data_IF_675047353097
#
_entry.id   IF_675047353097
#
_cell.length_a   1.000
_cell.length_b   1.000
_cell.length_c   1.000
_cell.angle_alpha   90.00
_cell.angle_beta   90.00
_cell.angle_gamma   90.00
#
_symmetry.space_group_name_H-M   'P 1'
#
loop_
_entity.id
_entity.type
_entity.pdbx_description
1 polymer ?
2 non-polymer ?
3 water ?
#
# COMPACT_ATOMS: atom_id res chain seq x y z
N UNK A 4 11.24 24.33 -9.59
CA UNK A 4 10.67 24.09 -10.96
C UNK A 4 11.49 23.11 -11.79
N UNK A 5 12.44 23.64 -12.56
CA UNK A 5 13.45 22.82 -13.20
C UNK A 5 14.45 22.51 -12.11
N UNK A 6 14.58 23.45 -11.18
CA UNK A 6 15.42 23.24 -10.02
C UNK A 6 14.98 21.98 -9.27
N UNK A 7 13.68 21.68 -9.20
CA UNK A 7 13.24 20.44 -8.55
C UNK A 7 13.80 19.16 -9.18
N UNK A 8 13.78 19.08 -10.51
CA UNK A 8 14.26 17.89 -11.21
C UNK A 8 15.76 17.78 -11.09
N UNK A 9 16.42 18.91 -10.85
CA UNK A 9 17.85 18.90 -10.54
C UNK A 9 18.17 18.22 -9.22
N UNK A 10 17.29 18.41 -8.21
CA UNK A 10 17.48 17.71 -6.92
C UNK A 10 17.36 16.20 -7.09
N UNK A 11 16.41 15.77 -7.91
CA UNK A 11 16.20 14.35 -8.20
C UNK A 11 17.44 13.75 -8.88
N UNK A 12 17.95 14.49 -9.85
CA UNK A 12 19.16 14.12 -10.56
C UNK A 12 20.36 14.05 -9.62
N UNK A 13 20.53 15.07 -8.76
CA UNK A 13 21.61 15.02 -7.78
C UNK A 13 21.45 13.78 -6.90
N UNK A 14 20.22 13.48 -6.46
CA UNK A 14 20.04 12.29 -5.61
C UNK A 14 20.43 11.04 -6.39
N UNK A 15 19.95 10.88 -7.62
CA UNK A 15 20.28 9.68 -8.40
C UNK A 15 21.79 9.53 -8.59
N UNK A 16 22.44 10.62 -9.00
CA UNK A 16 23.90 10.59 -9.21
C UNK A 16 24.68 10.25 -7.95
N UNK A 17 24.25 10.79 -6.80
CA UNK A 17 24.90 10.45 -5.53
C UNK A 17 24.76 8.97 -5.17
N UNK A 18 23.55 8.42 -5.30
CA UNK A 18 23.36 6.98 -4.98
C UNK A 18 24.23 6.14 -5.93
N UNK A 19 24.16 6.46 -7.21
CA UNK A 19 24.96 5.74 -8.21
C UNK A 19 26.46 5.85 -7.96
N UNK A 20 26.91 7.01 -7.51
CA UNK A 20 28.33 7.20 -7.21
C UNK A 20 28.72 6.69 -5.84
N UNK A 21 27.80 5.99 -5.18
CA UNK A 21 28.07 5.39 -3.86
C UNK A 21 28.45 6.46 -2.84
N UNK A 22 27.66 7.54 -2.81
CA UNK A 22 27.92 8.67 -1.92
C UNK A 22 26.73 8.84 -0.97
N UNK A 23 26.62 7.97 0.05
CA UNK A 23 25.41 7.96 0.90
C UNK A 23 25.14 9.27 1.61
N UNK A 24 26.19 9.99 1.99
CA UNK A 24 25.98 11.23 2.76
C UNK A 24 25.38 12.29 1.87
N UNK A 25 25.99 12.52 0.70
CA UNK A 25 25.39 13.43 -0.28
C UNK A 25 23.97 12.98 -0.68
N UNK A 26 23.77 11.67 -0.88
CA UNK A 26 22.42 11.13 -1.23
C UNK A 26 21.39 11.58 -0.16
N UNK A 27 21.76 11.49 1.12
CA UNK A 27 20.82 11.89 2.19
C UNK A 27 20.57 13.39 2.18
N UNK A 28 21.62 14.17 1.90
CA UNK A 28 21.43 15.60 1.75
C UNK A 28 20.42 15.95 0.65
N UNK A 29 20.59 15.39 -0.55
CA UNK A 29 19.69 15.69 -1.67
C UNK A 29 18.26 15.21 -1.41
N UNK A 30 18.13 14.04 -0.80
CA UNK A 30 16.81 13.57 -0.30
C UNK A 30 16.13 14.58 0.67
N UNK A 31 16.86 14.99 1.72
CA UNK A 31 16.42 16.03 2.67
C UNK A 31 15.98 17.34 1.98
N UNK A 32 16.76 17.77 0.99
CA UNK A 32 16.41 18.95 0.16
C UNK A 32 15.18 18.73 -0.64
N UNK A 33 15.01 17.51 -1.15
CA UNK A 33 13.82 17.19 -1.93
C UNK A 33 12.59 17.30 -1.02
N UNK A 34 12.68 16.72 0.18
CA UNK A 34 11.60 16.77 1.17
C UNK A 34 11.27 18.24 1.53
N UNK A 35 12.29 19.05 1.81
CA UNK A 35 11.99 20.41 2.28
C UNK A 35 11.45 21.31 1.14
N UNK A 36 11.69 20.90 -0.10
CA UNK A 36 11.17 21.57 -1.26
C UNK A 36 9.73 21.15 -1.54
N UNK A 37 9.12 20.37 -0.67
CA UNK A 37 7.76 19.85 -0.89
C UNK A 37 7.64 18.59 -1.76
N UNK A 38 8.76 17.91 -2.02
CA UNK A 38 8.75 16.70 -2.85
C UNK A 38 8.10 15.51 -2.15
N UNK A 39 7.38 14.71 -2.91
CA UNK A 39 6.66 13.58 -2.30
C UNK A 39 7.62 12.42 -2.07
N UNK A 40 7.62 11.86 -0.85
CA UNK A 40 8.51 10.72 -0.64
C UNK A 40 8.22 9.51 -1.54
N UNK A 41 6.97 9.31 -1.98
CA UNK A 41 6.71 8.16 -2.83
C UNK A 41 7.25 8.39 -4.22
N UNK A 42 7.24 9.64 -4.67
CA UNK A 42 7.87 9.98 -5.93
C UNK A 42 9.34 9.55 -5.85
N UNK A 43 9.98 9.83 -4.71
CA UNK A 43 11.33 9.38 -4.50
C UNK A 43 11.42 7.84 -4.47
N UNK A 44 10.46 7.19 -3.80
CA UNK A 44 10.42 5.73 -3.71
C UNK A 44 10.36 5.07 -5.08
N UNK A 45 9.53 5.60 -5.97
CA UNK A 45 9.53 5.09 -7.35
C UNK A 45 10.90 5.17 -8.07
N UNK A 46 11.62 6.29 -7.89
CA UNK A 46 12.94 6.46 -8.51
C UNK A 46 13.91 5.47 -7.92
N UNK A 47 13.74 5.18 -6.64
CA UNK A 47 14.65 4.22 -5.98
C UNK A 47 14.51 2.81 -6.56
N UNK A 48 13.29 2.40 -6.85
CA UNK A 48 13.12 1.13 -7.52
C UNK A 48 13.80 1.12 -8.91
N UNK A 49 13.69 2.20 -9.67
CA UNK A 49 14.36 2.30 -10.98
C UNK A 49 15.89 2.20 -10.81
N UNK A 50 16.42 2.88 -9.80
CA UNK A 50 17.83 2.75 -9.41
C UNK A 50 18.27 1.33 -9.06
N UNK A 51 17.51 0.63 -8.22
CA UNK A 51 17.82 -0.75 -7.92
C UNK A 51 17.98 -1.58 -9.21
N UNK A 52 17.16 -1.26 -10.22
CA UNK A 52 17.15 -2.04 -11.46
C UNK A 52 18.32 -1.62 -12.32
N UNK A 53 18.49 -0.32 -12.43
CA UNK A 53 19.42 0.23 -13.40
C UNK A 53 20.87 0.22 -12.93
N UNK A 54 21.09 0.56 -11.67
CA UNK A 54 22.44 0.77 -11.13
C UNK A 54 22.96 -0.35 -10.22
N UNK A 55 22.06 -1.15 -9.63
CA UNK A 55 22.53 -2.22 -8.74
C UNK A 55 22.36 -3.59 -9.39
N UNK A 56 21.19 -3.81 -9.99
CA UNK A 56 20.91 -5.06 -10.71
C UNK A 56 21.21 -6.32 -9.91
N UNK A 57 21.84 -7.30 -10.55
CA UNK A 57 22.11 -8.58 -9.86
C UNK A 57 23.39 -8.63 -9.02
N UNK A 58 24.09 -7.50 -8.92
CA UNK A 58 25.15 -7.39 -7.92
C UNK A 58 24.54 -7.57 -6.52
N UNK A 59 23.29 -7.14 -6.34
CA UNK A 59 22.53 -7.43 -5.12
C UNK A 59 21.05 -7.49 -5.44
N UNK A 60 20.54 -8.69 -5.73
CA UNK A 60 19.13 -8.87 -6.07
C UNK A 60 18.21 -8.46 -4.91
N UNK A 61 18.69 -8.53 -3.66
CA UNK A 61 17.88 -8.13 -2.49
C UNK A 61 17.57 -6.65 -2.43
N UNK A 62 18.31 -5.85 -3.19
CA UNK A 62 18.12 -4.40 -3.27
C UNK A 62 16.68 -3.97 -3.55
N UNK A 63 16.08 -4.65 -4.53
CA UNK A 63 14.70 -4.49 -4.93
C UNK A 63 13.80 -4.66 -3.72
N UNK A 64 14.09 -5.65 -2.88
CA UNK A 64 13.22 -5.97 -1.75
C UNK A 64 13.34 -4.93 -0.63
N UNK A 65 14.51 -4.32 -0.49
CA UNK A 65 14.71 -3.31 0.57
C UNK A 65 13.91 -2.07 0.21
N UNK A 66 13.86 -1.75 -1.06
CA UNK A 66 13.15 -0.57 -1.51
C UNK A 66 11.64 -0.81 -1.47
N UNK A 67 11.21 -2.01 -1.85
CA UNK A 67 9.79 -2.38 -1.68
C UNK A 67 9.38 -2.40 -0.21
N UNK A 68 10.26 -2.87 0.67
CA UNK A 68 9.95 -2.89 2.10
C UNK A 68 9.79 -1.47 2.64
N UNK A 69 10.67 -0.55 2.25
CA UNK A 69 10.52 0.86 2.61
C UNK A 69 9.16 1.40 2.16
N UNK A 70 8.77 1.06 0.94
CA UNK A 70 7.46 1.49 0.44
C UNK A 70 6.30 0.92 1.30
N UNK A 71 6.45 -0.34 1.70
CA UNK A 71 5.44 -0.99 2.55
C UNK A 71 5.28 -0.26 3.87
N UNK A 72 6.40 0.14 4.47
CA UNK A 72 6.38 0.93 5.71
C UNK A 72 5.62 2.23 5.55
N UNK A 73 5.83 2.89 4.42
CA UNK A 73 5.12 4.13 4.13
C UNK A 73 3.58 3.88 4.00
N UNK A 74 3.21 2.86 3.25
CA UNK A 74 1.81 2.48 3.02
C UNK A 74 1.07 2.03 4.28
N UNK A 75 1.79 1.38 5.18
CA UNK A 75 1.14 0.76 6.35
C UNK A 75 1.22 1.61 7.58
N UNK A 76 2.38 2.21 7.80
CA UNK A 76 2.59 2.99 8.99
C UNK A 76 2.26 4.45 8.76
N UNK A 77 2.89 5.06 7.76
CA UNK A 77 2.53 6.43 7.41
C UNK A 77 3.69 7.17 6.77
N UNK A 78 3.48 8.45 6.56
CA UNK A 78 4.45 9.32 5.89
C UNK A 78 5.78 9.46 6.59
N UNK A 79 5.79 9.68 7.90
CA UNK A 79 7.02 9.95 8.58
C UNK A 79 7.86 8.69 8.80
N UNK A 80 7.23 7.58 9.18
CA UNK A 80 7.99 6.32 9.24
C UNK A 80 8.44 5.94 7.83
N UNK A 81 7.57 6.20 6.87
CA UNK A 81 7.92 5.97 5.46
C UNK A 81 9.16 6.72 5.05
N UNK A 82 9.25 8.01 5.41
CA UNK A 82 10.41 8.83 4.97
C UNK A 82 11.69 8.29 5.58
N UNK A 83 11.61 7.83 6.81
CA UNK A 83 12.73 7.22 7.53
C UNK A 83 13.16 5.91 6.85
N UNK A 84 12.20 5.07 6.48
CA UNK A 84 12.51 3.79 5.84
C UNK A 84 13.12 4.03 4.45
N UNK A 85 12.61 5.04 3.75
CA UNK A 85 13.15 5.41 2.47
C UNK A 85 14.56 5.93 2.60
N UNK A 86 14.84 6.69 3.67
CA UNK A 86 16.25 7.08 3.93
C UNK A 86 17.16 5.87 4.10
N UNK A 87 16.70 4.87 4.85
CA UNK A 87 17.44 3.62 5.03
C UNK A 87 17.69 2.93 3.65
N UNK A 88 16.67 2.89 2.80
CA UNK A 88 16.82 2.35 1.47
C UNK A 88 17.83 3.15 0.65
N UNK A 89 17.79 4.48 0.78
CA UNK A 89 18.79 5.31 0.12
C UNK A 89 20.20 4.97 0.54
N UNK A 90 20.46 4.89 1.82
CA UNK A 90 21.78 4.44 2.27
C UNK A 90 22.13 3.02 1.82
N UNK A 91 21.17 2.11 1.90
CA UNK A 91 21.40 0.74 1.43
C UNK A 91 21.89 0.72 -0.03
N UNK A 92 21.12 1.37 -0.89
CA UNK A 92 21.44 1.46 -2.32
C UNK A 92 22.79 2.18 -2.57
N UNK A 93 23.08 3.20 -1.77
CA UNK A 93 24.32 3.96 -1.92
C UNK A 93 25.56 3.10 -1.62
N UNK A 94 25.49 2.27 -0.58
CA UNK A 94 26.64 1.43 -0.21
C UNK A 94 26.64 0.05 -0.91
N UNK A 95 25.56 -0.29 -1.64
CA UNK A 95 25.47 -1.59 -2.32
C UNK A 95 26.50 -1.63 -3.48
N UNK A 96 26.98 -2.84 -3.82
CA UNK A 96 27.78 -3.09 -5.03
C UNK A 96 26.95 -2.64 -6.23
N UNK A 97 27.57 -1.98 -7.20
CA UNK A 97 26.89 -1.45 -8.36
C UNK A 97 27.18 -2.28 -9.58
N UNK A 98 26.13 -2.47 -10.37
CA UNK A 98 26.21 -3.16 -11.64
C UNK A 98 25.11 -2.70 -12.55
N UNK A 99 25.50 -2.32 -13.76
CA UNK A 99 24.53 -1.91 -14.79
C UNK A 99 24.33 -3.06 -15.84
N UNK A 100 24.81 -4.27 -15.52
CA UNK A 100 24.85 -5.36 -16.50
C UNK A 100 23.50 -5.86 -16.94
N UNK A 101 22.56 -5.99 -15.98
CA UNK A 101 21.26 -6.49 -16.34
C UNK A 101 20.53 -5.44 -17.17
N UNK A 102 20.65 -4.19 -16.75
CA UNK A 102 20.07 -3.06 -17.50
C UNK A 102 20.52 -2.96 -18.96
N UNK A 103 21.84 -2.97 -19.19
CA UNK A 103 22.34 -2.85 -20.55
C UNK A 103 22.09 -4.12 -21.37
N UNK A 104 22.12 -5.29 -20.73
CA UNK A 104 21.72 -6.57 -21.40
C UNK A 104 20.31 -6.49 -21.96
N UNK A 105 19.36 -6.04 -21.14
CA UNK A 105 17.97 -6.01 -21.58
C UNK A 105 17.82 -5.00 -22.72
N UNK A 106 18.41 -3.82 -22.58
CA UNK A 106 18.36 -2.86 -23.70
C UNK A 106 18.96 -3.34 -25.03
N UNK A 107 20.11 -4.00 -24.97
CA UNK A 107 20.69 -4.56 -26.18
C UNK A 107 19.80 -5.61 -26.82
N UNK A 108 19.16 -6.43 -26.01
CA UNK A 108 18.32 -7.50 -26.52
C UNK A 108 17.10 -6.87 -27.17
N UNK A 109 16.58 -5.79 -26.59
CA UNK A 109 15.40 -5.15 -27.19
C UNK A 109 15.74 -4.52 -28.53
N UNK A 110 16.92 -3.93 -28.65
CA UNK A 110 17.25 -3.32 -29.91
C UNK A 110 17.41 -4.39 -30.99
N UNK A 111 18.02 -5.51 -30.66
CA UNK A 111 18.05 -6.61 -31.63
C UNK A 111 16.65 -7.12 -32.03
N UNK A 112 15.77 -7.30 -31.07
CA UNK A 112 14.42 -7.79 -31.37
C UNK A 112 13.66 -6.79 -32.26
N UNK A 113 14.03 -5.52 -32.16
CA UNK A 113 13.36 -4.48 -32.92
C UNK A 113 14.00 -4.32 -34.31
N UNK A 114 15.33 -4.44 -34.38
CA UNK A 114 16.08 -4.10 -35.57
C UNK A 114 16.34 -5.24 -36.53
N UNK A 115 16.47 -6.45 -36.02
CA UNK A 115 16.77 -7.60 -36.87
C UNK A 115 15.44 -8.26 -37.26
N UNK A 116 15.45 -9.07 -38.34
CA UNK A 116 14.24 -9.78 -38.77
C UNK A 116 13.57 -10.59 -37.63
N UNK A 117 12.27 -10.83 -37.73
CA UNK A 117 11.63 -11.69 -36.76
C UNK A 117 11.91 -13.15 -37.06
N UNK A 118 13.14 -13.60 -36.79
CA UNK A 118 13.55 -14.97 -37.07
C UNK A 118 12.59 -15.95 -36.45
N UNK A 119 12.39 -17.09 -37.12
CA UNK A 119 11.59 -18.18 -36.57
C UNK A 119 12.14 -18.74 -35.29
N UNK A 120 11.25 -19.17 -34.40
CA UNK A 120 11.68 -19.95 -33.28
C UNK A 120 12.32 -21.27 -33.80
N UNK A 121 13.59 -21.53 -33.46
CA UNK A 121 14.16 -22.83 -33.82
C UNK A 121 13.17 -23.97 -33.56
N UNK A 122 13.03 -24.93 -34.50
CA UNK A 122 12.03 -26.03 -34.41
C UNK A 122 11.99 -26.77 -33.08
N UNK A 123 13.14 -27.08 -32.51
CA UNK A 123 13.15 -27.83 -31.24
C UNK A 123 12.65 -26.97 -30.04
N UNK A 124 12.61 -25.66 -30.20
CA UNK A 124 12.18 -24.80 -29.10
C UNK A 124 10.68 -24.49 -29.10
N UNK A 125 9.99 -24.93 -30.16
CA UNK A 125 8.58 -24.66 -30.35
C UNK A 125 7.71 -25.45 -29.38
N UNK A 126 6.51 -24.93 -29.17
CA UNK A 126 5.62 -25.54 -28.23
C UNK A 126 5.34 -27.00 -28.63
N UNK A 127 5.15 -27.24 -29.92
CA UNK A 127 5.22 -28.61 -30.48
C UNK A 127 6.42 -28.66 -31.44
N UNK A 128 7.52 -29.34 -31.02
CA UNK A 128 8.75 -29.39 -31.84
C UNK A 128 8.47 -29.93 -33.23
N UNK A 129 9.22 -29.47 -34.21
CA UNK A 129 9.08 -30.00 -35.56
C UNK A 129 10.45 -30.46 -36.08
N UNK A 130 10.42 -31.22 -37.18
CA UNK A 130 11.65 -31.78 -37.71
C UNK A 130 12.65 -30.68 -38.04
N UNK A 131 13.86 -30.76 -37.45
CA UNK A 131 14.90 -29.76 -37.66
C UNK A 131 15.55 -29.88 -39.05
N UNK A 153 22.14 -29.44 -34.22
CA UNK A 153 21.58 -30.67 -33.70
C UNK A 153 20.57 -30.34 -32.60
N UNK A 154 19.89 -29.19 -32.73
CA UNK A 154 18.88 -28.78 -31.75
C UNK A 154 19.46 -28.44 -30.39
N UNK A 155 20.66 -27.86 -30.37
CA UNK A 155 21.30 -27.45 -29.11
C UNK A 155 21.34 -25.92 -28.96
N UNK A 156 20.96 -25.22 -30.03
CA UNK A 156 20.98 -23.75 -30.05
C UNK A 156 19.76 -23.16 -29.36
N UNK A 157 19.96 -22.16 -28.52
CA UNK A 157 18.85 -21.38 -27.96
C UNK A 157 18.55 -20.11 -28.78
N UNK A 158 19.54 -19.63 -29.53
CA UNK A 158 19.31 -18.49 -30.42
C UNK A 158 18.94 -19.00 -31.82
N UNK A 159 18.25 -18.18 -32.61
CA UNK A 159 18.20 -18.46 -34.04
C UNK A 159 19.61 -18.57 -34.60
N UNK A 160 19.80 -19.36 -35.66
CA UNK A 160 21.18 -19.57 -36.12
C UNK A 160 21.90 -18.26 -36.50
N UNK A 161 21.14 -17.27 -36.94
CA UNK A 161 21.72 -15.95 -37.23
C UNK A 161 22.33 -15.31 -35.99
N UNK A 162 21.86 -15.70 -34.81
CA UNK A 162 22.26 -15.01 -33.57
C UNK A 162 23.18 -15.87 -32.70
N UNK A 163 23.58 -17.01 -33.24
CA UNK A 163 24.44 -17.95 -32.54
C UNK A 163 25.55 -17.28 -31.70
N UNK A 164 25.73 -17.72 -30.45
CA UNK A 164 26.78 -17.20 -29.53
C UNK A 164 26.65 -15.75 -29.10
N UNK A 165 25.54 -15.09 -29.44
CA UNK A 165 25.28 -13.73 -28.99
C UNK A 165 25.35 -13.63 -27.46
N UNK A 166 26.01 -12.59 -26.95
CA UNK A 166 26.03 -12.30 -25.51
C UNK A 166 25.56 -10.87 -25.24
N UNK A 167 24.60 -10.75 -24.35
CA UNK A 167 24.10 -9.43 -23.91
C UNK A 167 24.57 -9.14 -22.49
N UNK A 168 24.61 -10.20 -21.68
CA UNK A 168 24.75 -10.04 -20.26
C UNK A 168 26.17 -10.29 -19.84
N UNK A 169 26.79 -9.24 -19.29
CA UNK A 169 28.20 -9.28 -18.91
C UNK A 169 28.37 -9.00 -17.41
N UNK A 170 28.23 -10.02 -16.52
CA UNK A 170 28.24 -9.73 -15.09
C UNK A 170 29.51 -9.04 -14.65
N UNK A 171 29.41 -8.10 -13.71
CA UNK A 171 30.59 -7.45 -13.16
C UNK A 171 31.28 -8.42 -12.21
N UNK A 172 32.42 -7.95 -11.70
CA UNK A 172 33.13 -8.61 -10.61
C UNK A 172 32.70 -8.09 -9.23
N UNK A 173 31.42 -7.80 -9.04
CA UNK A 173 30.99 -7.15 -7.81
C UNK A 173 29.81 -7.87 -7.25
N UNK A 174 29.74 -7.98 -5.92
CA UNK A 174 28.55 -8.54 -5.26
C UNK A 174 28.25 -9.97 -5.68
N UNK A 175 26.98 -10.26 -5.88
CA UNK A 175 26.56 -11.59 -6.25
C UNK A 175 26.98 -11.93 -7.65
N UNK A 176 27.45 -10.94 -8.42
CA UNK A 176 27.86 -11.17 -9.81
C UNK A 176 29.25 -11.79 -9.90
N UNK A 177 30.02 -11.68 -8.84
CA UNK A 177 31.28 -12.42 -8.75
C UNK A 177 31.04 -13.91 -9.05
N UNK A 178 30.15 -14.54 -8.29
CA UNK A 178 29.81 -15.97 -8.47
C UNK A 178 29.11 -16.21 -9.82
N UNK A 179 28.21 -15.31 -10.21
CA UNK A 179 27.51 -15.50 -11.47
C UNK A 179 28.49 -15.52 -12.64
N UNK A 180 29.46 -14.61 -12.63
CA UNK A 180 30.46 -14.50 -13.69
C UNK A 180 31.36 -15.74 -13.73
N UNK A 181 31.69 -16.28 -12.56
CA UNK A 181 32.40 -17.55 -12.47
C UNK A 181 31.59 -18.65 -13.19
N UNK A 182 30.33 -18.82 -12.80
CA UNK A 182 29.45 -19.82 -13.40
C UNK A 182 29.24 -19.64 -14.92
N UNK A 183 28.94 -18.43 -15.37
CA UNK A 183 28.70 -18.20 -16.79
C UNK A 183 29.94 -18.49 -17.66
N UNK A 184 31.12 -18.28 -17.11
CA UNK A 184 32.36 -18.63 -17.81
C UNK A 184 32.51 -20.14 -17.96
N UNK A 185 32.19 -20.91 -16.93
CA UNK A 185 32.14 -22.36 -17.07
C UNK A 185 31.21 -22.73 -18.21
N UNK A 186 29.92 -22.43 -18.04
CA UNK A 186 28.95 -22.63 -19.11
C UNK A 186 29.52 -22.12 -20.45
N UNK A 187 30.00 -20.88 -20.44
CA UNK A 187 30.74 -20.27 -21.58
C UNK A 187 29.97 -19.15 -22.27
N UNK B 4 2.19 10.90 25.65
CA UNK B 4 1.64 9.63 25.08
C UNK B 4 1.25 9.76 23.61
N UNK B 5 0.31 10.66 23.33
CA UNK B 5 -0.11 10.99 21.96
C UNK B 5 -0.34 12.50 21.89
N UNK B 6 0.67 13.17 21.35
CA UNK B 6 0.72 14.62 21.21
C UNK B 6 -0.51 15.22 20.49
N UNK B 7 -1.19 14.40 19.70
CA UNK B 7 -2.29 14.88 18.85
C UNK B 7 -3.66 14.53 19.40
N UNK B 8 -3.72 14.06 20.65
CA UNK B 8 -4.98 13.56 21.18
C UNK B 8 -6.11 14.61 21.18
N UNK B 9 -5.81 15.81 21.67
CA UNK B 9 -6.82 16.85 21.70
C UNK B 9 -7.25 17.21 20.29
N UNK B 10 -6.30 17.40 19.39
CA UNK B 10 -6.61 17.76 17.98
C UNK B 10 -7.50 16.73 17.32
N UNK B 11 -7.17 15.46 17.53
CA UNK B 11 -7.89 14.36 16.90
C UNK B 11 -9.28 14.31 17.48
N UNK B 12 -9.37 14.57 18.80
CA UNK B 12 -10.65 14.62 19.47
C UNK B 12 -11.55 15.70 18.87
N UNK B 13 -10.97 16.87 18.62
CA UNK B 13 -11.73 18.02 18.08
C UNK B 13 -12.16 17.66 16.64
N UNK B 14 -11.27 16.97 15.91
CA UNK B 14 -11.60 16.53 14.56
C UNK B 14 -12.79 15.54 14.58
N UNK B 15 -12.70 14.54 15.47
CA UNK B 15 -13.75 13.56 15.67
C UNK B 15 -15.09 14.26 15.96
N UNK B 16 -15.07 15.17 16.95
CA UNK B 16 -16.28 15.90 17.32
C UNK B 16 -16.88 16.68 16.15
N UNK B 17 -16.03 17.26 15.31
CA UNK B 17 -16.52 18.05 14.19
C UNK B 17 -17.15 17.15 13.16
N UNK B 18 -16.50 16.01 12.88
CA UNK B 18 -17.11 15.04 11.97
C UNK B 18 -18.45 14.52 12.49
N UNK B 19 -18.46 14.02 13.73
CA UNK B 19 -19.72 13.54 14.32
C UNK B 19 -20.81 14.63 14.38
N UNK B 20 -20.38 15.90 14.51
CA UNK B 20 -21.29 17.03 14.51
C UNK B 20 -21.58 17.59 13.12
N UNK B 21 -21.20 16.86 12.09
CA UNK B 21 -21.46 17.27 10.71
C UNK B 21 -20.98 18.69 10.41
N UNK B 22 -19.78 19.00 10.88
CA UNK B 22 -19.17 20.31 10.67
C UNK B 22 -17.91 20.20 9.80
N UNK B 23 -18.09 20.06 8.48
CA UNK B 23 -16.95 19.77 7.60
C UNK B 23 -15.82 20.81 7.66
N UNK B 24 -16.20 22.08 7.81
CA UNK B 24 -15.22 23.20 7.85
C UNK B 24 -14.29 23.07 9.04
N UNK B 25 -14.87 22.88 10.23
CA UNK B 25 -14.09 22.73 11.45
C UNK B 25 -13.28 21.42 11.37
N UNK B 26 -13.84 20.39 10.74
CA UNK B 26 -13.09 19.12 10.58
C UNK B 26 -11.83 19.31 9.75
N UNK B 27 -11.96 20.08 8.67
CA UNK B 27 -10.82 20.39 7.81
C UNK B 27 -9.79 21.22 8.58
N UNK B 28 -10.27 22.20 9.36
CA UNK B 28 -9.37 22.97 10.25
C UNK B 28 -8.53 22.08 11.20
N UNK B 29 -9.17 21.21 11.96
CA UNK B 29 -8.46 20.34 12.89
C UNK B 29 -7.54 19.37 12.18
N UNK B 30 -7.99 18.86 11.03
CA UNK B 30 -7.13 18.03 10.17
C UNK B 30 -5.89 18.81 9.76
N UNK B 31 -6.08 20.00 9.20
CA UNK B 31 -4.93 20.89 8.87
C UNK B 31 -4.00 21.16 10.07
N UNK B 32 -4.59 21.35 11.24
CA UNK B 32 -3.79 21.60 12.44
C UNK B 32 -2.89 20.42 12.76
N UNK B 33 -3.44 19.22 12.66
CA UNK B 33 -2.67 17.99 12.90
C UNK B 33 -1.49 17.89 11.95
N UNK B 34 -1.76 18.12 10.65
CA UNK B 34 -0.69 17.95 9.65
C UNK B 34 0.39 19.00 9.90
N UNK B 35 -0.04 20.24 10.13
CA UNK B 35 0.95 21.32 10.30
C UNK B 35 1.70 21.15 11.62
N UNK B 36 1.12 20.42 12.57
CA UNK B 36 1.84 20.12 13.83
C UNK B 36 2.77 18.90 13.68
N UNK B 37 2.88 18.39 12.46
CA UNK B 37 3.75 17.23 12.16
C UNK B 37 3.08 15.88 12.32
N UNK B 38 1.75 15.85 12.34
CA UNK B 38 1.05 14.58 12.51
C UNK B 38 0.93 13.85 11.19
N UNK B 39 0.87 12.53 11.26
CA UNK B 39 0.92 11.73 10.07
C UNK B 39 -0.49 11.63 9.43
N UNK B 40 -0.57 11.75 8.10
CA UNK B 40 -1.87 11.58 7.46
C UNK B 40 -2.51 10.20 7.74
N UNK B 41 -1.71 9.15 7.95
CA UNK B 41 -2.29 7.81 8.21
C UNK B 41 -2.76 7.65 9.66
N UNK B 42 -2.16 8.42 10.57
CA UNK B 42 -2.63 8.52 11.95
C UNK B 42 -4.10 8.97 11.92
N UNK B 43 -4.37 9.97 11.08
CA UNK B 43 -5.73 10.47 10.88
C UNK B 43 -6.58 9.46 10.09
N UNK B 44 -6.03 8.89 9.00
CA UNK B 44 -6.75 7.86 8.22
C UNK B 44 -7.25 6.67 9.08
N UNK B 45 -6.43 6.21 10.01
CA UNK B 45 -6.86 5.11 10.85
C UNK B 45 -8.02 5.56 11.73
N UNK B 46 -7.97 6.81 12.21
CA UNK B 46 -9.03 7.27 13.07
C UNK B 46 -10.30 7.55 12.26
N UNK B 47 -10.15 7.92 10.99
CA UNK B 47 -11.31 8.05 10.08
C UNK B 47 -12.07 6.75 9.89
N UNK B 48 -11.33 5.65 9.74
CA UNK B 48 -11.96 4.35 9.66
C UNK B 48 -12.71 4.07 10.96
N UNK B 49 -12.14 4.45 12.10
CA UNK B 49 -12.83 4.20 13.36
C UNK B 49 -14.12 5.04 13.42
N UNK B 50 -14.07 6.26 12.90
CA UNK B 50 -15.28 7.11 12.85
C UNK B 50 -16.36 6.54 11.91
N UNK B 51 -15.99 6.07 10.73
CA UNK B 51 -16.94 5.35 9.92
C UNK B 51 -17.73 4.24 10.69
N UNK B 52 -17.04 3.46 11.53
CA UNK B 52 -17.69 2.37 12.26
C UNK B 52 -18.51 2.86 13.42
N UNK B 53 -17.98 3.85 14.13
CA UNK B 53 -18.57 4.30 15.38
C UNK B 53 -19.72 5.28 15.20
N UNK B 54 -19.61 6.19 14.21
CA UNK B 54 -20.53 7.32 14.13
C UNK B 54 -21.41 7.33 12.88
N UNK B 55 -20.97 6.64 11.82
CA UNK B 55 -21.78 6.58 10.59
C UNK B 55 -22.46 5.22 10.50
N UNK B 56 -21.67 4.18 10.69
CA UNK B 56 -22.18 2.80 10.62
C UNK B 56 -23.11 2.53 9.44
N UNK B 57 -24.22 1.84 9.71
CA UNK B 57 -25.13 1.40 8.65
C UNK B 57 -26.05 2.47 8.10
N UNK B 58 -25.92 3.69 8.61
CA UNK B 58 -26.61 4.82 7.97
C UNK B 58 -26.01 5.07 6.57
N UNK B 59 -24.71 4.77 6.42
CA UNK B 59 -24.08 4.83 5.09
C UNK B 59 -23.02 3.74 5.04
N UNK B 60 -23.41 2.55 4.61
CA UNK B 60 -22.45 1.46 4.60
C UNK B 60 -21.30 1.63 3.58
N UNK B 61 -21.42 2.57 2.64
CA UNK B 61 -20.31 2.84 1.72
C UNK B 61 -19.22 3.74 2.30
N UNK B 62 -19.45 4.35 3.47
CA UNK B 62 -18.48 5.29 4.08
C UNK B 62 -17.10 4.64 4.32
N UNK B 63 -17.11 3.39 4.75
CA UNK B 63 -15.90 2.61 5.01
C UNK B 63 -15.06 2.60 3.72
N UNK B 64 -15.72 2.28 2.60
CA UNK B 64 -15.02 2.22 1.33
C UNK B 64 -14.43 3.57 0.91
N UNK B 65 -15.09 4.68 1.23
CA UNK B 65 -14.57 5.99 0.81
C UNK B 65 -13.28 6.23 1.58
N UNK B 66 -13.31 5.94 2.87
CA UNK B 66 -12.13 6.14 3.69
C UNK B 66 -10.99 5.21 3.26
N UNK B 67 -11.30 3.94 2.93
CA UNK B 67 -10.24 3.02 2.47
C UNK B 67 -9.66 3.47 1.14
N UNK B 68 -10.53 3.99 0.26
CA UNK B 68 -10.06 4.47 -1.04
C UNK B 68 -9.13 5.69 -0.90
N UNK B 69 -9.45 6.60 0.01
CA UNK B 69 -8.52 7.70 0.33
C UNK B 69 -7.13 7.19 0.78
N UNK B 70 -7.13 6.20 1.67
CA UNK B 70 -5.89 5.56 2.09
C UNK B 70 -5.14 4.90 0.93
N UNK B 71 -5.88 4.24 0.03
CA UNK B 71 -5.27 3.67 -1.17
C UNK B 71 -4.60 4.72 -2.05
N UNK B 72 -5.18 5.91 -2.13
CA UNK B 72 -4.56 7.01 -2.86
C UNK B 72 -3.21 7.39 -2.27
N UNK B 73 -3.16 7.49 -0.94
CA UNK B 73 -1.93 7.79 -0.22
C UNK B 73 -0.87 6.72 -0.55
N UNK B 74 -1.29 5.47 -0.49
CA UNK B 74 -0.40 4.32 -0.69
C UNK B 74 0.19 4.18 -2.09
N UNK B 75 -0.57 4.61 -3.08
CA UNK B 75 -0.20 4.51 -4.49
C UNK B 75 0.39 5.75 -5.12
N UNK B 76 -0.16 6.93 -4.79
CA UNK B 76 0.28 8.18 -5.42
C UNK B 76 1.35 8.83 -4.53
N UNK B 77 0.98 9.04 -3.25
CA UNK B 77 1.91 9.55 -2.26
C UNK B 77 1.28 10.44 -1.21
N UNK B 78 2.15 11.15 -0.48
CA UNK B 78 1.74 11.82 0.73
C UNK B 78 0.83 13.02 0.43
N UNK B 79 1.14 13.74 -0.64
CA UNK B 79 0.48 15.00 -0.88
C UNK B 79 -0.88 14.81 -1.51
N UNK B 80 -0.96 13.98 -2.53
CA UNK B 80 -2.29 13.58 -3.06
C UNK B 80 -3.07 12.76 -2.02
N UNK B 81 -2.36 11.95 -1.22
CA UNK B 81 -2.96 11.23 -0.09
C UNK B 81 -3.69 12.17 0.85
N UNK B 82 -3.00 13.24 1.27
CA UNK B 82 -3.59 14.28 2.14
C UNK B 82 -4.90 14.81 1.61
N UNK B 83 -4.90 15.13 0.33
CA UNK B 83 -6.08 15.62 -0.39
C UNK B 83 -7.20 14.58 -0.45
N UNK B 84 -6.89 13.32 -0.73
CA UNK B 84 -7.93 12.29 -0.71
C UNK B 84 -8.53 12.08 0.70
N UNK B 85 -7.69 12.12 1.72
CA UNK B 85 -8.14 11.98 3.11
C UNK B 85 -9.01 13.21 3.50
N UNK B 86 -8.67 14.39 2.98
CA UNK B 86 -9.57 15.55 3.15
C UNK B 86 -10.96 15.31 2.55
N UNK B 87 -10.99 14.80 1.31
CA UNK B 87 -12.25 14.39 0.70
C UNK B 87 -13.02 13.38 1.57
N UNK B 88 -12.31 12.39 2.12
CA UNK B 88 -12.96 11.46 3.08
C UNK B 88 -13.52 12.17 4.31
N UNK B 89 -12.76 13.11 4.86
CA UNK B 89 -13.23 13.86 6.05
C UNK B 89 -14.53 14.57 5.74
N UNK B 90 -14.57 15.22 4.58
CA UNK B 90 -15.78 15.94 4.21
C UNK B 90 -16.96 14.98 4.00
N UNK B 91 -16.70 13.87 3.32
CA UNK B 91 -17.73 12.85 3.11
C UNK B 91 -18.34 12.36 4.41
N UNK B 92 -17.50 11.96 5.37
CA UNK B 92 -17.97 11.49 6.67
C UNK B 92 -18.69 12.60 7.45
N UNK B 93 -18.20 13.84 7.34
CA UNK B 93 -18.87 15.00 7.96
C UNK B 93 -20.30 15.21 7.50
N UNK B 94 -20.54 15.13 6.20
CA UNK B 94 -21.88 15.35 5.66
C UNK B 94 -22.72 14.07 5.60
N UNK B 95 -22.14 12.90 5.92
CA UNK B 95 -22.88 11.62 5.84
C UNK B 95 -23.96 11.56 6.90
N UNK B 96 -25.06 10.80 6.65
CA UNK B 96 -26.02 10.59 7.75
C UNK B 96 -25.28 9.84 8.89
N UNK B 97 -25.68 10.09 10.13
CA UNK B 97 -24.94 9.56 11.30
C UNK B 97 -25.80 8.55 12.06
N UNK B 98 -25.16 7.50 12.52
CA UNK B 98 -25.83 6.55 13.40
C UNK B 98 -24.79 5.80 14.21
N UNK B 99 -24.91 5.83 15.53
CA UNK B 99 -24.06 4.93 16.27
C UNK B 99 -24.74 3.60 16.66
N UNK B 100 -25.79 3.21 15.93
CA UNK B 100 -26.57 2.03 16.32
C UNK B 100 -25.77 0.72 16.21
N UNK B 101 -24.91 0.61 15.22
CA UNK B 101 -24.21 -0.65 15.04
C UNK B 101 -23.14 -0.70 16.14
N UNK B 102 -22.46 0.43 16.34
CA UNK B 102 -21.45 0.54 17.39
C UNK B 102 -21.97 0.08 18.75
N UNK B 103 -23.07 0.68 19.18
CA UNK B 103 -23.59 0.36 20.53
C UNK B 103 -24.18 -1.06 20.61
N UNK B 104 -24.76 -1.53 19.50
CA UNK B 104 -25.28 -2.90 19.45
C UNK B 104 -24.13 -3.91 19.66
N UNK B 105 -23.02 -3.71 18.96
CA UNK B 105 -21.92 -4.65 19.11
C UNK B 105 -21.38 -4.64 20.54
N UNK B 106 -21.23 -3.45 21.12
CA UNK B 106 -20.66 -3.29 22.46
C UNK B 106 -21.50 -4.02 23.49
N UNK B 107 -22.82 -3.86 23.38
CA UNK B 107 -23.74 -4.60 24.22
C UNK B 107 -23.63 -6.12 24.07
N UNK B 108 -23.63 -6.59 22.83
CA UNK B 108 -23.56 -8.01 22.57
C UNK B 108 -22.29 -8.57 23.19
N UNK B 109 -21.20 -7.84 23.03
CA UNK B 109 -19.90 -8.31 23.50
C UNK B 109 -19.84 -8.37 25.03
N UNK B 110 -20.41 -7.36 25.70
CA UNK B 110 -20.43 -7.34 27.16
C UNK B 110 -21.32 -8.48 27.68
N UNK B 111 -22.47 -8.70 27.05
CA UNK B 111 -23.33 -9.86 27.41
C UNK B 111 -22.64 -11.22 27.23
N UNK B 112 -21.92 -11.40 26.12
CA UNK B 112 -21.17 -12.64 25.95
C UNK B 112 -20.17 -12.85 27.08
N UNK B 113 -19.57 -11.78 27.56
CA UNK B 113 -18.54 -11.90 28.58
C UNK B 113 -19.16 -12.28 29.90
N UNK B 114 -20.33 -11.73 30.17
CA UNK B 114 -20.96 -11.78 31.50
C UNK B 114 -21.96 -12.91 31.69
N UNK B 115 -22.81 -13.15 30.71
CA UNK B 115 -23.88 -14.17 30.87
C UNK B 115 -23.35 -15.60 30.79
N UNK B 116 -24.14 -16.58 31.29
CA UNK B 116 -23.71 -17.99 31.21
C UNK B 116 -23.44 -18.43 29.77
N UNK B 117 -22.52 -19.38 29.58
CA UNK B 117 -22.23 -19.87 28.24
C UNK B 117 -23.25 -20.90 27.77
N UNK B 118 -24.47 -20.45 27.48
CA UNK B 118 -25.54 -21.33 26.99
C UNK B 118 -25.16 -22.14 25.75
N UNK B 119 -25.63 -23.38 25.72
CA UNK B 119 -25.41 -24.24 24.56
C UNK B 119 -26.02 -23.62 23.30
N UNK B 120 -25.45 -24.01 22.16
CA UNK B 120 -26.13 -23.68 20.89
C UNK B 120 -27.40 -24.55 20.75
N UNK B 121 -28.56 -23.89 20.58
CA UNK B 121 -29.81 -24.66 20.46
C UNK B 121 -29.66 -25.69 19.33
N UNK B 122 -30.06 -26.96 19.57
CA UNK B 122 -29.78 -27.95 18.53
C UNK B 122 -30.22 -27.58 17.10
N UNK B 123 -31.35 -26.90 16.95
CA UNK B 123 -31.83 -26.55 15.62
C UNK B 123 -31.00 -25.47 14.92
N UNK B 124 -30.03 -24.89 15.62
CA UNK B 124 -29.14 -23.90 14.99
C UNK B 124 -27.80 -24.50 14.59
N UNK B 125 -27.61 -25.77 14.92
CA UNK B 125 -26.38 -26.49 14.57
C UNK B 125 -26.33 -26.99 13.11
N UNK B 126 -25.15 -27.39 12.68
CA UNK B 126 -24.97 -27.83 11.29
C UNK B 126 -25.51 -26.86 10.23
N UNK B 127 -24.86 -25.70 10.10
CA UNK B 127 -25.08 -24.80 8.97
C UNK B 127 -23.71 -24.34 8.52
N UNK B 128 -23.00 -25.25 7.83
CA UNK B 128 -21.62 -25.05 7.43
C UNK B 128 -21.51 -24.17 6.19
N UNK B 129 -20.26 -23.88 5.81
CA UNK B 129 -19.96 -23.17 4.57
C UNK B 129 -18.88 -23.88 3.77
N UNK B 130 -18.61 -23.38 2.57
CA UNK B 130 -17.69 -24.05 1.64
C UNK B 130 -16.22 -23.89 2.03
N UNK B 131 -15.95 -23.47 3.25
CA UNK B 131 -14.63 -22.92 3.54
C UNK B 131 -13.42 -23.86 3.44
N UNK B 132 -13.25 -24.73 4.42
CA UNK B 132 -12.04 -25.55 4.53
C UNK B 132 -11.93 -26.67 3.49
N UNK B 133 -13.08 -27.06 2.92
CA UNK B 133 -13.16 -28.06 1.86
C UNK B 133 -14.51 -28.02 1.13
N UNK B 134 -14.47 -28.14 -0.20
CA UNK B 134 -15.66 -28.06 -1.04
C UNK B 134 -16.85 -28.86 -0.52
N UNK B 156 -36.88 -18.13 17.04
CA UNK B 156 -35.86 -17.65 17.98
C UNK B 156 -34.45 -18.15 17.63
N UNK B 157 -33.55 -17.20 17.48
CA UNK B 157 -32.15 -17.47 17.17
C UNK B 157 -31.24 -17.30 18.41
N UNK B 158 -31.83 -16.89 19.53
CA UNK B 158 -31.06 -16.80 20.78
C UNK B 158 -31.22 -18.09 21.58
N UNK B 159 -30.33 -18.32 22.55
CA UNK B 159 -30.71 -19.34 23.53
C UNK B 159 -32.10 -18.95 24.10
N UNK B 160 -32.85 -19.94 24.56
CA UNK B 160 -34.19 -19.72 25.15
C UNK B 160 -34.23 -18.63 26.26
N UNK B 161 -33.24 -18.65 27.15
CA UNK B 161 -33.13 -17.67 28.21
C UNK B 161 -33.07 -16.25 27.68
N UNK B 162 -32.57 -16.09 26.45
CA UNK B 162 -32.34 -14.75 25.89
C UNK B 162 -33.33 -14.38 24.78
N UNK B 163 -34.40 -15.15 24.66
CA UNK B 163 -35.45 -14.86 23.71
C UNK B 163 -35.84 -13.39 23.80
N UNK B 164 -35.99 -12.77 22.62
CA UNK B 164 -36.46 -11.38 22.46
C UNK B 164 -35.42 -10.30 22.70
N UNK B 165 -34.20 -10.72 23.00
CA UNK B 165 -33.09 -9.79 23.17
C UNK B 165 -32.92 -8.91 21.92
N UNK B 166 -32.73 -7.60 22.12
CA UNK B 166 -32.49 -6.68 21.02
C UNK B 166 -31.29 -5.79 21.33
N UNK B 167 -30.29 -5.81 20.47
CA UNK B 167 -29.12 -4.94 20.64
C UNK B 167 -29.16 -3.76 19.65
N UNK B 168 -29.68 -4.02 18.45
CA UNK B 168 -29.63 -3.09 17.33
C UNK B 168 -30.90 -2.27 17.16
N UNK B 169 -30.78 -0.96 17.36
CA UNK B 169 -31.90 -0.03 17.18
C UNK B 169 -31.61 0.96 16.04
N UNK B 170 -31.91 0.56 14.79
CA UNK B 170 -31.61 1.44 13.66
C UNK B 170 -32.26 2.80 13.85
N UNK B 171 -31.57 3.86 13.41
CA UNK B 171 -32.13 5.21 13.46
C UNK B 171 -32.96 5.49 12.22
N UNK B 172 -33.56 6.67 12.16
CA UNK B 172 -34.23 7.14 10.96
C UNK B 172 -33.31 7.93 10.03
N UNK B 173 -32.03 7.59 9.95
CA UNK B 173 -31.14 8.33 9.09
C UNK B 173 -30.54 7.44 8.01
N UNK B 174 -30.36 8.01 6.83
CA UNK B 174 -29.71 7.30 5.74
C UNK B 174 -30.34 5.95 5.46
N UNK B 175 -29.50 4.95 5.16
CA UNK B 175 -30.00 3.64 4.82
C UNK B 175 -30.63 2.94 6.01
N UNK B 176 -30.51 3.54 7.20
CA UNK B 176 -31.18 2.99 8.37
C UNK B 176 -32.67 3.23 8.39
N UNK B 177 -33.14 4.22 7.63
CA UNK B 177 -34.60 4.35 7.42
C UNK B 177 -35.24 3.06 6.86
N UNK B 178 -34.70 2.53 5.78
CA UNK B 178 -35.21 1.29 5.19
C UNK B 178 -35.02 0.12 6.13
N UNK B 179 -33.82 0.03 6.72
CA UNK B 179 -33.51 -1.08 7.61
C UNK B 179 -34.54 -1.17 8.74
N UNK B 180 -34.77 -0.03 9.38
CA UNK B 180 -35.65 0.05 10.52
C UNK B 180 -37.03 -0.41 10.10
N UNK B 181 -37.52 0.13 8.98
CA UNK B 181 -38.79 -0.29 8.41
C UNK B 181 -38.87 -1.79 8.18
N UNK B 182 -37.77 -2.41 7.75
CA UNK B 182 -37.76 -3.85 7.47
C UNK B 182 -37.76 -4.69 8.75
N UNK B 183 -36.89 -4.33 9.69
CA UNK B 183 -36.83 -5.04 10.96
C UNK B 183 -38.13 -4.91 11.79
N UNK B 184 -38.70 -3.71 11.82
CA UNK B 184 -39.99 -3.52 12.47
C UNK B 184 -41.04 -4.37 11.77
N UNK B 185 -41.15 -4.21 10.45
CA UNK B 185 -42.04 -5.03 9.63
C UNK B 185 -41.98 -6.51 10.00
N UNK B 186 -40.79 -7.08 10.07
CA UNK B 186 -40.67 -8.50 10.33
C UNK B 186 -40.60 -8.83 11.83
N UNK B 187 -40.67 -7.80 12.67
CA UNK B 187 -40.70 -8.01 14.13
C UNK B 187 -41.99 -8.72 14.54
X LIG C 1 23.29 -20.64 -29.23
X LIG C 1 24.05 -19.43 -28.96
X LIG C 1 22.32 -20.39 -30.30
X LIG C 1 24.22 -21.70 -29.59
X LIG C 1 22.53 -21.06 -28.05
X LIG D 1 -1.22 5.09 15.77
X LIG D 1 -0.76 5.97 16.81
X LIG D 1 -2.42 4.40 16.27
X LIG D 1 -1.59 5.86 14.59
X LIG D 1 -0.17 4.09 15.51
X LIG E 1 -36.26 -7.89 1.40
X LIG E 1 -36.35 -6.55 0.82
X LIG E 1 -37.37 -8.06 2.33
X LIG E 1 -36.32 -8.92 0.36
X LIG E 1 -34.97 -7.97 2.09
#
# INVERSE_FOLDING_TARGET
MSLGDRFYDLISALHKSVRGSAPDAALYWYARILTAGGDPLYVARRLLAIASEDVGNADPRAMQVALAAWDCFTRVGAYEGERAIAQAIIYLSVAPKSNAVYTAFNTAKQQAKDLPDYDVPPHLRNAPTNLMKELGYGAEYRYAHDEPNAYAAGENYFPPELKDTQYYFPTNRGMEIQIKEKLERLREQDKSTEGHHHHHH
MSLGDRFYDLISALHKSVRGSAPDAALYWYARILTAGGDPLYVARRLLAIASEDVGNADPRAMQVALAAWDCFTRVGAYEGERAIAQAIIYLSVAPKSNAVYTAFNTAKQQAKDLPDYDVPPHLRNAPTNLMKELGYGAEYRYAHDEPNAYAAGENYFPPELKDTQYYFPTNRGMEIQIKEKLERLREQDKSTEGHHHHHH
SO4 S O1 O2 O3 O4
SO4 S O1 O2 O3 O4
SO4 S O1 O2 O3 O4
#
